data_IF_794835269938
#
_entry.id   IF_794835269938
#
_cell.length_a   1.000
_cell.length_b   1.000
_cell.length_c   1.000
_cell.angle_alpha   90.00
_cell.angle_beta   90.00
_cell.angle_gamma   90.00
#
_symmetry.space_group_name_H-M   'P 1'
#
loop_
_entity.id
_entity.type
_entity.pdbx_description
1 polymer ?
#
# COMPACT_ATOMS: atom_id res chain seq x y z
N UNK A 1 44.76 -42.81 15.75
CA UNK A 1 44.05 -41.42 15.40
C UNK A 1 42.59 -41.76 16.03
N UNK A 2 42.26 -41.02 17.17
CA UNK A 2 41.05 -40.68 17.61
C UNK A 2 40.10 -39.51 17.14
N UNK A 3 39.20 -39.25 16.38
CA UNK A 3 38.68 -38.17 16.11
C UNK A 3 36.87 -38.13 16.17
N UNK A 4 36.09 -39.10 16.47
CA UNK A 4 34.62 -39.34 16.48
C UNK A 4 33.68 -38.86 17.52
N UNK A 5 34.13 -37.88 18.42
CA UNK A 5 33.22 -37.93 20.23
C UNK A 5 32.93 -36.58 19.85
N UNK A 6 32.88 -35.62 19.13
CA UNK A 6 32.76 -34.21 19.35
C UNK A 6 31.45 -33.97 19.04
N UNK A 7 30.93 -34.39 17.52
CA UNK A 7 30.06 -33.98 17.07
C UNK A 7 28.72 -34.47 17.53
N UNK A 8 28.39 -35.32 18.65
CA UNK A 8 27.43 -35.86 19.24
C UNK A 8 26.69 -34.70 20.34
N UNK A 9 27.80 -34.18 20.73
CA UNK A 9 27.35 -32.96 22.13
C UNK A 9 26.85 -31.50 21.99
N UNK A 10 27.19 -31.57 20.49
CA UNK A 10 27.32 -29.92 20.00
C UNK A 10 25.48 -30.31 19.46
N UNK A 11 25.66 -30.75 18.95
CA UNK A 11 23.99 -31.66 18.54
C UNK A 11 22.78 -32.00 19.11
N UNK A 12 22.91 -32.14 20.57
CA UNK A 12 22.14 -32.25 21.59
C UNK A 12 21.81 -30.60 22.31
N UNK A 13 23.39 -30.29 22.14
CA UNK A 13 23.17 -28.42 23.26
C UNK A 13 22.10 -27.84 21.59
N UNK A 14 22.45 -27.98 20.49
CA UNK A 14 21.26 -27.22 19.90
C UNK A 14 20.23 -27.19 20.03
N UNK A 15 19.29 -28.73 19.80
CA UNK A 15 18.49 -29.08 19.76
C UNK A 15 17.38 -28.56 21.22
N UNK A 16 18.30 -28.85 22.52
CA UNK A 16 17.98 -28.41 23.67
C UNK A 16 17.13 -26.53 23.56
N UNK A 17 18.11 -25.94 22.98
CA UNK A 17 17.94 -24.20 22.72
C UNK A 17 16.91 -24.15 22.01
N UNK A 18 16.74 -24.67 20.61
CA UNK A 18 15.69 -24.75 19.98
C UNK A 18 14.64 -25.04 20.46
N UNK A 19 14.21 -25.93 21.21
CA UNK A 19 13.02 -26.42 21.79
C UNK A 19 12.71 -25.80 22.57
N UNK A 20 13.71 -25.28 23.71
CA UNK A 20 13.10 -24.00 25.04
C UNK A 20 12.84 -22.91 23.76
N UNK A 21 13.03 -22.34 23.24
CA UNK A 21 12.93 -21.58 22.06
C UNK A 21 11.52 -21.37 21.38
N UNK A 22 11.20 -22.63 20.69
CA UNK A 22 10.05 -23.27 20.67
C UNK A 22 8.94 -22.80 21.36
N UNK A 23 9.08 -23.54 22.74
CA UNK A 23 8.53 -23.41 24.26
C UNK A 23 8.45 -21.97 24.37
N UNK A 24 9.11 -21.28 24.48
CA UNK A 24 9.11 -19.97 24.98
C UNK A 24 8.14 -19.15 23.67
N UNK A 25 8.70 -19.19 22.54
CA UNK A 25 7.63 -18.63 21.34
C UNK A 25 6.14 -19.30 21.56
N UNK A 26 5.88 -20.04 21.73
CA UNK A 26 4.65 -20.59 21.98
C UNK A 26 4.07 -20.51 22.80
N UNK A 27 4.58 -20.39 23.95
CA UNK A 27 3.53 -19.56 25.42
C UNK A 27 3.46 -18.27 24.90
N UNK A 28 4.37 -17.39 24.62
CA UNK A 28 4.25 -16.27 24.40
C UNK A 28 3.22 -15.81 23.17
N UNK A 29 3.00 -16.51 22.37
CA UNK A 29 2.16 -16.80 21.00
C UNK A 29 0.53 -17.12 21.28
N UNK A 30 0.59 -18.14 22.62
CA UNK A 30 -0.69 -18.44 23.36
C UNK A 30 -1.02 -17.50 23.79
N UNK A 31 -0.26 -16.76 24.53
CA UNK A 31 -1.15 -15.39 25.73
C UNK A 31 -1.08 -14.43 24.78
N UNK A 32 -0.42 -13.72 23.58
CA UNK A 32 -0.23 -12.85 22.75
C UNK A 32 -2.16 -13.45 21.96
N UNK A 33 -2.52 -14.26 21.59
CA UNK A 33 -3.35 -14.84 21.09
C UNK A 33 -4.98 -15.19 21.61
N UNK A 34 -4.84 -15.22 22.98
CA UNK A 34 -5.72 -15.22 23.91
C UNK A 34 -6.38 -13.65 23.70
N UNK A 35 -5.41 -12.60 24.04
CA UNK A 35 -5.64 -11.48 23.95
C UNK A 35 -6.34 -10.96 22.69
N UNK A 36 -4.97 -11.25 21.74
CA UNK A 36 -5.80 -10.53 20.28
C UNK A 36 -7.71 -11.09 19.84
N UNK A 37 -7.59 -12.47 20.37
CA UNK A 37 -8.92 -12.85 20.08
C UNK A 37 -10.23 -12.06 21.16
N UNK A 38 -10.07 -11.90 22.49
CA UNK A 38 -10.86 -11.22 23.10
C UNK A 38 -11.31 -9.83 22.72
N UNK A 39 -9.92 -8.86 22.19
CA UNK A 39 -9.70 -7.53 21.60
C UNK A 39 -10.50 -7.97 20.57
N UNK A 40 -10.21 -8.84 19.31
CA UNK A 40 -11.27 -8.73 17.92
C UNK A 40 -12.38 -9.58 17.86
N UNK A 41 -13.01 -9.85 18.88
CA UNK A 41 -14.22 -10.23 18.91
C UNK A 41 -15.26 -8.77 19.00
N UNK A 42 -15.04 -8.56 20.50
CA UNK A 42 -15.67 -6.84 20.70
C UNK A 42 -15.68 -6.32 19.65
N UNK A 43 -14.28 -6.21 18.98
CA UNK A 43 -14.15 -5.23 17.62
C UNK A 43 -14.83 -5.64 16.22
N UNK A 44 -14.49 -7.11 16.14
CA UNK A 44 -15.78 -7.80 15.34
C UNK A 44 -17.41 -7.74 15.13
N UNK A 45 -17.67 -7.57 17.05
CA UNK A 45 -19.10 -7.58 16.93
C UNK A 45 -19.62 -6.10 16.58
N UNK A 46 -19.06 -4.99 17.30
CA UNK A 46 -19.30 -3.79 17.05
C UNK A 46 -19.07 -3.19 15.52
N UNK A 47 -17.97 -3.57 14.54
CA UNK A 47 -17.56 -3.24 13.61
C UNK A 47 -18.53 -3.84 12.10
N UNK A 48 -19.27 -5.22 12.61
CA UNK A 48 -20.09 -6.21 11.59
C UNK A 48 -21.14 -5.38 11.49
N UNK A 49 -21.89 -5.01 12.82
CA UNK A 49 -23.44 -4.14 12.93
C UNK A 49 -23.10 -2.46 11.81
N UNK A 50 -21.91 -2.35 12.01
CA UNK A 50 -22.69 -1.06 11.23
C UNK A 50 -21.81 -0.88 10.23
N UNK A 51 -20.84 -1.98 9.67
CA UNK A 51 -19.91 -1.94 8.40
C UNK A 51 -21.05 -3.11 7.21
N UNK A 52 -22.45 -3.42 7.85
CA UNK A 52 -22.80 -4.61 7.16
C UNK A 52 -23.64 -3.16 6.36
N UNK A 53 -24.44 -2.46 6.39
CA UNK A 53 -25.70 -1.68 5.90
C UNK A 53 -24.48 -0.85 4.97
N UNK A 54 -23.22 -0.40 5.25
CA UNK A 54 -22.77 0.16 4.58
C UNK A 54 -21.96 -0.40 2.74
N UNK A 55 -22.00 -1.85 4.09
CA UNK A 55 -21.08 -2.69 2.66
C UNK A 55 -21.98 -2.95 1.42
N UNK A 56 -23.33 -3.38 1.47
CA UNK A 56 -24.12 -3.63 0.67
C UNK A 56 -24.46 -2.43 -0.41
N UNK A 57 -24.22 -1.27 -0.07
CA UNK A 57 -24.25 -0.24 -1.61
C UNK A 57 -22.32 0.10 -1.55
N UNK A 58 -21.74 -0.14 -0.77
CA UNK A 58 -20.20 -0.17 -1.59
C UNK A 58 -19.48 -1.08 -2.33
N UNK A 59 -19.99 -2.65 -2.34
CA UNK A 59 -19.88 -3.87 -2.79
C UNK A 59 -20.34 -3.65 -4.36
N UNK A 60 -21.19 -2.96 -4.91
CA UNK A 60 -21.98 -2.99 -6.32
C UNK A 60 -20.88 -2.35 -6.94
N UNK A 61 -20.62 -1.24 -6.15
CA UNK A 61 -19.81 -0.42 -7.03
C UNK A 61 -18.26 -0.93 -7.17
N UNK A 62 -17.84 -1.19 -5.90
CA UNK A 62 -17.05 -2.60 -6.16
C UNK A 62 -16.41 -3.63 -7.19
N UNK A 63 -17.84 -4.26 -7.34
CA UNK A 63 -17.91 -5.16 -8.24
C UNK A 63 -17.68 -4.31 -9.69
N UNK A 64 -18.16 -3.67 -9.87
CA UNK A 64 -18.09 -2.81 -11.33
C UNK A 64 -16.68 -1.86 -11.58
N UNK A 65 -15.99 -1.63 -10.88
CA UNK A 65 -14.28 -1.26 -10.44
C UNK A 65 -13.74 -2.56 -11.07
N UNK A 66 -13.79 -3.50 -10.42
CA UNK A 66 -13.60 -4.75 -10.60
C UNK A 66 -13.59 -5.56 -11.79
N UNK A 67 -14.78 -5.39 -12.06
CA UNK A 67 -15.47 -5.68 -13.69
C UNK A 67 -14.76 -4.89 -14.65
N UNK A 68 -14.46 -3.55 -14.23
CA UNK A 68 -14.01 -2.96 -15.38
C UNK A 68 -12.42 -3.03 -15.49
N UNK A 69 -11.42 -3.61 -14.36
CA UNK A 69 -10.13 -4.11 -14.34
C UNK A 69 -10.17 -5.64 -15.50
N UNK A 70 -11.15 -6.66 -14.87
CA UNK A 70 -11.14 -7.52 -15.58
C UNK A 70 -11.32 -7.31 -16.80
N UNK A 71 -12.22 -6.51 -17.66
CA UNK A 71 -12.38 -5.91 -18.94
C UNK A 71 -11.15 -5.19 -19.91
N UNK A 72 -10.44 -4.70 -19.06
CA UNK A 72 -9.40 -3.66 -19.47
C UNK A 72 -8.16 -4.68 -19.70
N UNK A 73 -7.83 -5.89 -18.76
CA UNK A 73 -7.12 -7.10 -18.53
C UNK A 73 -7.02 -8.18 -19.59
N UNK A 74 -8.32 -8.08 -20.05
CA UNK A 74 -9.24 -8.92 -21.40
C UNK A 74 -8.44 -8.31 -22.17
N UNK A 75 -8.92 -7.07 -22.49
CA UNK A 75 -8.38 -6.37 -24.08
C UNK A 75 -7.03 -6.24 -23.90
N UNK A 76 -6.00 -6.36 -22.74
CA UNK A 76 -5.41 -6.19 -23.03
C UNK A 76 -4.32 -7.75 -23.43
N UNK A 77 -5.16 -8.54 -22.56
CA UNK A 77 -4.73 -10.29 -23.18
C UNK A 77 -4.81 -10.44 -24.65
N UNK A 78 -6.34 -9.82 -25.33
CA UNK A 78 -6.42 -9.96 -26.60
C UNK A 78 -5.63 -9.17 -28.08
N UNK A 79 -4.83 -7.71 -27.02
CA UNK A 79 -4.00 -7.45 -28.01
C UNK A 79 -2.64 -8.50 -27.63
N UNK A 80 -2.26 -8.67 -26.96
CA UNK A 80 -1.14 -10.00 -27.05
C UNK A 80 -1.19 -10.63 -28.21
N UNK A 81 0.36 -11.31 -28.47
CA UNK A 81 0.22 -12.40 -29.53
C UNK A 81 -0.68 -13.61 -28.84
N UNK A 82 -1.38 -13.66 -29.67
CA UNK A 82 -2.38 -15.15 -29.48
C UNK A 82 -1.42 -16.53 -28.73
N UNK A 83 -1.82 -17.03 -28.09
CA UNK A 83 -1.28 -18.61 -27.85
C UNK A 83 -0.37 -18.26 -26.90
N UNK A 84 0.35 -17.35 -26.43
CA UNK A 84 1.33 -16.67 -25.45
C UNK A 84 1.33 -17.09 -24.20
N UNK A 85 2.18 -17.08 -23.31
CA UNK A 85 1.67 -17.76 -21.99
C UNK A 85 1.60 -16.37 -21.80
N UNK A 86 2.12 -15.10 -21.82
CA UNK A 86 1.39 -13.77 -20.94
C UNK A 86 0.23 -13.84 -21.35
N UNK A 87 -0.60 -13.61 -22.88
CA UNK A 87 -1.94 -14.10 -23.22
C UNK A 87 -2.82 -15.18 -22.11
N UNK A 88 -2.23 -15.89 -21.94
CA UNK A 88 -2.50 -16.89 -20.60
C UNK A 88 -2.79 -16.74 -19.55
N UNK A 89 -1.74 -15.99 -19.16
CA UNK A 89 -1.85 -15.18 -17.47
C UNK A 89 -2.73 -14.31 -17.34
N UNK A 90 -2.75 -13.39 -18.29
CA UNK A 90 -3.61 -12.27 -18.19
C UNK A 90 -4.88 -12.62 -18.36
N UNK A 91 -5.47 -13.68 -19.34
CA UNK A 91 -6.68 -13.85 -19.33
C UNK A 91 -7.32 -14.97 -18.56
N UNK A 92 -6.37 -15.85 -17.39
CA UNK A 92 -6.66 -16.26 -16.71
C UNK A 92 -6.98 -15.03 -15.23
N UNK A 93 -6.18 -14.00 -15.25
CA UNK A 93 -6.41 -12.98 -14.35
C UNK A 93 -7.63 -12.66 -14.12
N UNK A 94 -8.07 -12.09 -15.63
CA UNK A 94 -8.99 -11.65 -15.71
C UNK A 94 -10.20 -12.32 -15.74
N UNK A 95 -10.53 -13.70 -16.11
CA UNK A 95 -11.43 -14.33 -15.79
C UNK A 95 -11.44 -14.67 -14.15
N UNK A 96 -10.44 -14.66 -13.39
CA UNK A 96 -10.80 -14.40 -11.91
C UNK A 96 -11.12 -13.66 -11.01
N UNK A 97 -11.21 -12.68 -11.66
CA UNK A 97 -11.62 -11.37 -11.53
C UNK A 97 -12.64 -11.17 -11.81
N UNK A 98 -13.35 -11.44 -12.96
CA UNK A 98 -14.53 -11.73 -13.25
C UNK A 98 -15.60 -12.43 -12.83
N UNK A 99 -14.92 -13.06 -12.01
CA UNK A 99 -15.70 -14.32 -11.60
C UNK A 99 -16.08 -13.84 -9.88
N UNK A 100 -14.95 -13.21 -9.33
CA UNK A 100 -14.88 -12.73 -8.15
C UNK A 100 -15.44 -11.59 -8.32
N UNK A 101 -16.15 -11.14 -8.79
CA UNK A 101 -17.00 -9.85 -9.22
C UNK A 101 -18.40 -10.29 -9.61
N UNK A 102 -18.82 -11.03 -10.16
CA UNK A 102 -20.17 -11.82 -10.00
C UNK A 102 -20.51 -12.43 -8.25
N UNK A 103 -19.48 -13.14 -8.03
CA UNK A 103 -19.29 -13.53 -6.78
C UNK A 103 -19.73 -12.38 -5.61
N UNK A 104 -19.05 -11.40 -5.86
CA UNK A 104 -19.36 -10.04 -5.21
C UNK A 104 -20.86 -9.47 -5.28
N UNK A 105 -21.60 -10.12 -6.19
CA UNK A 105 -23.10 -9.31 -6.92
C UNK A 105 -24.02 -10.45 -5.87
N UNK A 106 -23.45 -11.61 -5.82
CA UNK A 106 -24.89 -12.61 -5.11
C UNK A 106 -24.45 -13.48 -3.52
N UNK A 107 -23.17 -12.80 -3.24
CA UNK A 107 -22.84 -13.38 -2.06
C UNK A 107 -23.03 -12.74 -1.16
N UNK A 108 -23.49 -12.97 0.05
CA UNK A 108 -23.93 -12.20 1.50
C UNK A 108 -22.80 -12.51 2.50
N UNK A 109 -22.14 -11.16 2.74
CA UNK A 109 -21.27 -11.16 3.54
C UNK A 109 -21.05 -12.31 4.97
N UNK A 110 -21.93 -12.44 5.22
CA UNK A 110 -21.80 -14.39 6.05
C UNK A 110 -20.99 -15.43 5.56
N UNK A 111 -21.51 -15.57 3.92
CA UNK A 111 -20.94 -16.44 3.40
C UNK A 111 -19.28 -16.54 2.94
N UNK A 112 -18.88 -15.24 2.53
CA UNK A 112 -17.64 -14.52 2.20
C UNK A 112 -16.89 -14.89 3.37
N UNK A 113 -17.16 -14.65 4.82
CA UNK A 113 -16.20 -14.79 5.92
C UNK A 113 -15.92 -16.48 6.14
N UNK A 114 -17.27 -17.26 5.70
CA UNK A 114 -17.42 -18.87 5.94
C UNK A 114 -16.22 -18.99 4.91
N UNK A 115 -16.23 -18.71 4.05
CA UNK A 115 -15.23 -19.09 2.80
C UNK A 115 -13.74 -19.05 2.94
N UNK A 116 -13.75 -17.60 3.47
CA UNK A 116 -12.60 -16.68 3.94
C UNK A 116 -11.75 -17.78 5.02
N UNK A 117 -12.62 -17.90 6.20
CA UNK A 117 -11.83 -18.79 6.73
C UNK A 117 -11.59 -20.03 6.71
N UNK A 118 -12.16 -20.94 5.49
CA UNK A 118 -11.66 -22.13 5.30
C UNK A 118 -10.45 -21.40 4.29
N UNK A 119 -10.16 -20.97 3.73
CA UNK A 119 -8.94 -20.61 2.99
C UNK A 119 -7.72 -20.47 4.10
N UNK A 120 -8.44 -19.33 5.15
CA UNK A 120 -7.01 -19.36 5.65
C UNK A 120 -6.01 -20.51 6.42
N UNK A 121 -7.37 -21.53 6.63
CA UNK A 121 -6.77 -22.75 7.44
C UNK A 121 -6.63 -23.90 6.89
N UNK A 122 -6.29 -23.43 4.82
CA UNK A 122 -5.79 -24.58 4.36
C UNK A 122 -4.50 -23.92 4.14
N UNK A 123 -4.20 -22.12 3.83
CA UNK A 123 -3.21 -21.49 3.64
C UNK A 123 -2.40 -20.25 5.01
N UNK A 124 -2.26 -21.22 5.60
CA UNK A 124 -1.96 -19.88 6.69
C UNK A 124 -1.08 -18.68 6.93
N UNK A 125 -0.09 -19.22 5.56
CA UNK A 125 1.51 -18.53 5.52
C UNK A 125 0.66 -17.05 4.31
N UNK A 126 0.26 -17.42 3.56
CA UNK A 126 -0.61 -16.79 2.82
C UNK A 126 -1.81 -15.40 3.24
N UNK A 127 -2.58 -16.75 4.31
CA UNK A 127 -3.16 -15.49 5.09
C UNK A 127 -2.70 -14.34 6.33
N UNK A 128 -1.70 -15.25 6.69
CA UNK A 128 -0.94 -14.04 7.34
C UNK A 128 -0.19 -13.08 7.17
N UNK A 129 0.59 -13.78 5.39
CA UNK A 129 1.39 -12.30 4.73
C UNK A 129 0.47 -11.36 4.55
N UNK A 130 -0.70 -11.71 3.61
CA UNK A 130 -2.13 -11.07 3.26
C UNK A 130 -2.36 -10.12 4.25
N UNK A 131 -2.98 -10.30 5.50
CA UNK A 131 -3.40 -9.42 6.72
C UNK A 131 -1.81 -8.64 7.33
N UNK A 132 -0.75 -9.28 6.91
CA UNK A 132 0.17 -8.49 7.53
C UNK A 132 0.27 -6.96 6.62
N UNK A 133 0.44 -7.24 5.36
CA UNK A 133 0.22 -6.11 4.13
C UNK A 133 -0.78 -5.39 4.11
N UNK A 134 -2.17 -5.82 4.59
CA UNK A 134 -3.53 -5.27 4.53
C UNK A 134 -3.36 -4.03 6.07
N UNK A 135 -2.50 -4.74 7.04
CA UNK A 135 -2.21 -3.44 8.53
C UNK A 135 -1.57 -2.22 7.84
N UNK A 136 -0.32 -2.74 7.46
CA UNK A 136 0.63 -2.02 6.76
C UNK A 136 -0.24 -1.16 6.13
N UNK A 137 -0.80 -1.28 5.10
CA UNK A 137 -1.59 -0.22 4.32
C UNK A 137 -2.33 0.44 4.55
N UNK A 138 -3.33 -0.09 5.38
CA UNK A 138 -4.39 0.49 6.25
C UNK A 138 -3.39 1.64 7.38
N UNK A 139 -1.98 1.31 7.91
CA UNK A 139 -1.23 2.07 8.92
C UNK A 139 -0.60 3.17 7.79
N UNK A 140 -0.37 2.94 6.46
CA UNK A 140 0.01 4.21 5.86
C UNK A 140 -0.65 5.25 5.44
N UNK A 141 -2.29 4.40 5.27
CA UNK A 141 -3.63 5.50 4.63
C UNK A 141 -3.68 6.29 6.34
N UNK A 142 -3.70 5.96 7.10
CA UNK A 142 -4.24 6.09 8.15
C UNK A 142 -3.06 7.63 8.30
N UNK A 143 -2.03 7.14 8.22
CA UNK A 143 -0.96 8.17 8.93
C UNK A 143 -0.66 9.74 8.01
N UNK A 144 -1.15 8.86 6.19
CA UNK A 144 -1.15 10.12 4.98
C UNK A 144 -2.74 11.11 5.28
N UNK A 145 -3.64 10.11 6.24
CA UNK A 145 -4.89 10.73 6.47
C UNK A 145 -4.54 12.23 7.28
N UNK A 146 -3.75 11.70 8.46
CA UNK A 146 -3.51 12.43 9.65
C UNK A 146 -2.73 14.04 8.94
N UNK A 147 -2.04 13.51 7.92
CA UNK A 147 -1.31 15.40 7.07
C UNK A 147 -2.24 15.91 6.17
N UNK A 148 -3.14 15.54 6.85
CA UNK A 148 -4.02 16.98 6.36
C UNK A 148 -3.54 18.70 6.78
N UNK A 149 -2.70 19.47 6.26
CA UNK A 149 -2.84 20.82 6.55
C UNK A 149 -3.59 21.41 6.82
N UNK A 150 -4.23 21.74 8.48
CA UNK A 150 -5.37 22.11 9.20
C UNK A 150 -4.65 23.53 8.72
N UNK A 151 -5.34 24.19 8.06
CA UNK A 151 -4.85 25.67 7.42
C UNK A 151 -5.29 26.63 8.82
N UNK A 152 -4.46 26.59 9.26
CA UNK A 152 -4.34 27.28 11.05
C UNK A 152 -3.68 28.92 10.32
N UNK A 153 -5.04 29.30 9.84
CA UNK A 153 -4.82 31.01 9.76
C UNK A 153 -5.32 31.02 11.10
N UNK A 154 -4.92 30.74 12.05
CA UNK A 154 -4.48 31.19 13.93
C UNK A 154 -3.48 31.71 14.23
N UNK A 155 -2.95 33.03 14.44
CA UNK A 155 -2.32 34.02 15.01
C UNK A 155 -2.37 33.32 15.97
N UNK A 156 -0.45 33.02 16.36
CA UNK A 156 0.12 32.71 18.08
C UNK A 156 1.01 33.78 17.77
N UNK A 157 0.55 35.28 18.42
CA UNK A 157 1.75 36.16 18.33
C UNK A 157 2.84 35.42 19.32
N UNK A 158 3.77 35.17 19.23
CA UNK A 158 4.65 35.54 19.87
C UNK A 158 5.33 36.48 20.33
N UNK A 159 4.86 36.71 21.78
CA UNK A 159 5.55 37.88 22.91
C UNK A 159 7.00 37.98 22.88
N UNK A 160 7.79 38.84 22.35
CA UNK A 160 8.90 38.57 22.41
C UNK A 160 9.09 39.31 23.81
N UNK A 161 9.91 38.10 24.28
CA UNK A 161 10.44 38.26 25.71
C UNK A 161 12.07 39.29 24.99
N UNK A 162 12.14 40.78 25.28
CA UNK A 162 13.14 41.60 24.98
C UNK A 162 14.32 41.24 26.54
N UNK A 163 15.00 40.47 26.78
CA UNK A 163 15.80 40.51 27.55
C UNK A 163 17.22 39.28 26.88
N UNK A 164 17.92 39.66 26.42
CA UNK A 164 18.95 38.92 26.14
C UNK A 164 19.82 40.42 25.43
N UNK A 165 20.37 41.49 25.57
CA UNK A 165 21.35 42.01 24.90
C UNK A 165 22.96 41.43 25.11
N UNK A 166 22.90 40.57 23.87
CA UNK A 166 24.49 40.28 23.95
C UNK A 166 25.03 41.12 22.42
N UNK A 167 25.80 41.91 22.31
CA UNK A 167 26.29 41.67 21.61
C UNK A 167 27.01 41.06 20.26
N UNK A 168 26.67 41.29 19.04
CA UNK A 168 26.90 40.60 17.93
C UNK A 168 27.57 41.62 17.13
N UNK A 169 28.43 41.53 16.64
CA UNK A 169 29.21 42.89 15.57
C UNK A 169 28.89 41.65 14.33
N UNK A 170 28.13 43.39 13.66
CA UNK A 170 27.65 42.57 11.95
C UNK A 170 28.99 42.41 11.10
N UNK A 171 29.05 41.49 10.36
CA UNK A 171 30.08 41.34 9.68
C UNK A 171 29.08 42.41 8.23
N UNK A 172 29.90 43.28 7.77
CA UNK A 172 29.67 44.26 6.34
C UNK A 172 30.50 43.50 5.35
N UNK A 173 29.88 43.43 3.82
CA UNK A 173 30.17 44.53 3.00
C UNK A 173 29.48 43.23 1.29
N UNK A 174 29.82 44.10 0.59
CA UNK A 174 29.59 45.46 0.05
C UNK A 174 28.79 45.46 -1.14
N UNK A 175 28.34 46.45 -2.65
CA UNK A 175 27.22 47.34 -2.49
C UNK A 175 26.53 46.46 -3.90
N UNK A 176 25.17 46.94 -3.99
CA UNK A 176 24.13 46.98 -5.29
C UNK A 176 24.89 47.30 -6.40
N UNK A 177 24.95 45.97 -7.51
CA UNK A 177 25.02 46.69 -9.06
C UNK A 177 25.99 45.04 -9.65
N UNK A 178 24.46 44.53 -10.10
CA UNK A 178 24.85 43.93 -11.61
C UNK A 178 23.54 43.72 -12.11
N UNK A 179 22.54 43.40 -12.63
CA UNK A 179 21.41 43.37 -13.48
C UNK A 179 22.21 41.59 -14.64
N UNK A 180 22.09 40.52 -14.01
CA UNK A 180 22.52 39.82 -15.07
C UNK A 180 20.84 39.48 -15.46
N UNK A 181 20.22 39.25 -16.82
CA UNK A 181 18.88 39.60 -17.56
C UNK A 181 19.32 37.66 -17.52
N UNK A 182 18.47 37.34 -17.56
CA UNK A 182 17.87 36.02 -17.85
C UNK A 182 17.31 36.09 -19.01
N UNK A 183 17.50 36.04 -20.11
CA UNK A 183 16.93 35.94 -21.90
C UNK A 183 15.62 35.08 -21.51
N UNK A 184 14.59 35.55 -21.43
CA UNK A 184 13.23 35.70 -22.22
C UNK A 184 13.31 34.87 -23.20
N UNK A 185 12.92 32.84 -22.62
CA UNK A 185 12.64 31.87 -24.18
C UNK A 185 11.89 32.46 -24.65
N UNK A 186 11.77 33.21 -25.75
CA UNK A 186 10.74 33.79 -26.62
C UNK A 186 10.47 31.65 -27.01
N UNK A 187 8.79 32.14 -26.84
CA UNK A 187 8.31 31.00 -27.65
C UNK A 187 8.49 31.56 -29.27
N UNK A 188 8.91 30.34 -29.45
CA UNK A 188 8.94 30.96 -31.34
C UNK A 188 7.56 30.22 -31.59
N UNK A 189 6.43 30.90 -32.04
CA UNK A 189 5.44 30.53 -32.85
C UNK A 189 5.47 30.08 -33.68
N UNK A 190 5.32 28.83 -34.67
CA UNK A 190 5.24 27.80 -35.50
C UNK A 190 4.37 28.75 -36.85
N UNK A 191 4.94 29.41 -37.45
CA UNK A 191 4.61 29.74 -38.56
C UNK A 191 4.18 29.24 -39.59
N UNK A 192 2.72 29.22 -40.27
CA UNK A 192 1.80 28.52 -40.58
C UNK A 192 3.28 28.11 -42.37
N UNK A 193 2.85 26.68 -42.89
CA UNK A 193 3.65 27.00 -44.06
C UNK A 193 2.83 27.30 -45.22
N UNK A 194 3.65 28.79 -46.03
CA UNK A 194 3.33 29.16 -47.13
C UNK A 194 3.27 28.31 -48.70
N UNK A 195 2.19 28.44 -48.99
CA UNK A 195 2.36 26.88 -50.26
C UNK A 195 2.74 28.18 -51.55
N UNK A 196 4.25 27.76 -51.85
CA UNK A 196 4.94 27.79 -53.35
C UNK A 196 3.91 27.18 -54.28
N UNK A 197 2.99 27.91 -55.22
CA UNK A 197 2.73 27.74 -56.07
C UNK A 197 4.03 27.66 -57.08
N UNK A 198 4.12 26.48 -58.13
CA UNK A 198 4.81 26.57 -59.07
C UNK A 198 4.63 25.64 -59.56
N UNK A 199 4.38 26.02 -60.98
CA UNK A 199 4.56 25.03 -62.24
C UNK A 199 3.46 24.35 -63.09
N UNK A 200 2.93 25.08 -63.67
CA UNK A 200 2.17 24.46 -64.99
C UNK A 200 1.87 24.96 -66.49
N UNK A 201 2.68 25.55 -67.24
CA UNK A 201 2.70 25.30 -68.60
C UNK A 201 3.57 26.27 -69.62
#
# INVERSE_FOLDING_TARGET
MPEDKNTQTQSSTAKEQATAAKDKAAAAASSATETAKAQARDLADTVSTEATNYAYQARDTAADEVKGVASALRTAADELRSGSPQERSFSQLADGLADVSETMRDKDLGEVVGDLNGFAKRNPLVFLGGAALLGFVATRFAKASSDRPAGGYGGSGVEYDDDDRIDRPMPGTPPTGAASAVPSRATAQPAAPTVVTGDKV
#
